data_IF_945655721600
#
_entry.id   IF_945655721600
#
_cell.length_a   1.000
_cell.length_b   1.000
_cell.length_c   1.000
_cell.angle_alpha   90.00
_cell.angle_beta   90.00
_cell.angle_gamma   90.00
#
_symmetry.space_group_name_H-M   'P 1'
#
loop_
_entity.id
_entity.type
_entity.pdbx_description
1 polymer ?
#
# COMPACT_ATOMS: atom_id res chain seq x y z
N UNK A 1 -14.64 7.54 73.20
CA UNK A 1 -14.89 6.04 72.01
C UNK A 1 -14.44 4.78 71.63
N UNK A 2 -13.27 4.81 72.22
CA UNK A 2 -12.44 3.24 71.89
C UNK A 2 -12.69 2.68 73.50
N UNK A 3 -13.19 2.98 74.25
CA UNK A 3 -13.09 2.38 75.46
C UNK A 3 -14.47 1.34 75.21
N UNK A 4 -15.47 1.49 74.85
CA UNK A 4 -16.56 0.68 74.81
C UNK A 4 -16.64 -0.27 73.38
N UNK A 5 -15.74 -0.45 72.33
CA UNK A 5 -15.49 -0.96 71.19
C UNK A 5 -14.19 -2.17 72.30
N UNK A 6 -13.52 -1.68 73.20
CA UNK A 6 -12.36 -2.64 73.09
C UNK A 6 -13.26 -3.77 74.60
N UNK A 7 -13.83 -2.88 75.27
CA UNK A 7 -14.77 -3.89 76.53
C UNK A 7 -15.55 -4.77 75.76
N UNK A 8 -16.12 -4.59 74.66
CA UNK A 8 -17.09 -5.07 73.45
C UNK A 8 -16.09 -6.56 73.20
N UNK A 9 -14.99 -6.22 72.84
CA UNK A 9 -13.85 -7.41 72.21
C UNK A 9 -13.23 -8.14 73.56
N UNK A 10 -12.95 -7.49 74.60
CA UNK A 10 -12.75 -8.01 75.30
C UNK A 10 -13.69 -9.11 76.26
N UNK A 11 -14.95 -8.78 75.88
CA UNK A 11 -16.14 -9.69 76.96
C UNK A 11 -16.46 -10.71 76.26
N UNK A 12 -16.33 -10.73 74.79
CA UNK A 12 -16.61 -11.16 73.23
C UNK A 12 -15.35 -12.25 72.93
N UNK A 13 -14.40 -12.05 73.94
CA UNK A 13 -13.41 -12.97 73.26
C UNK A 13 -13.34 -14.55 73.54
N UNK A 14 -14.00 -15.06 73.63
CA UNK A 14 -14.60 -16.29 74.08
C UNK A 14 -15.13 -16.79 72.70
N UNK A 15 -16.05 -15.99 72.18
CA UNK A 15 -17.03 -16.50 71.19
C UNK A 15 -16.14 -16.15 69.73
N UNK A 16 -14.66 -15.48 69.68
CA UNK A 16 -14.10 -15.65 68.38
C UNK A 16 -12.88 -16.36 68.25
N UNK A 17 -12.84 -17.51 70.19
CA UNK A 17 -12.19 -18.58 69.70
C UNK A 17 -12.74 -19.51 70.00
N UNK A 18 -13.49 -19.82 68.84
CA UNK A 18 -14.50 -21.25 69.29
C UNK A 18 -14.81 -21.83 67.79
N UNK A 19 -14.35 -20.77 66.90
CA UNK A 19 -14.27 -21.82 65.68
C UNK A 19 -12.80 -21.82 65.07
N UNK A 20 -12.25 -23.10 65.39
CA UNK A 20 -11.78 -23.57 64.76
C UNK A 20 -12.05 -23.88 62.87
N UNK A 21 -11.23 -23.24 62.50
CA UNK A 21 -11.24 -23.44 60.82
C UNK A 21 -11.75 -25.06 60.87
N UNK A 22 -12.36 -25.46 59.83
CA UNK A 22 -12.81 -26.53 59.34
C UNK A 22 -11.12 -27.40 58.56
N UNK A 23 -11.36 -28.67 59.53
CA UNK A 23 -10.26 -29.41 58.33
C UNK A 23 -9.68 -29.24 57.10
N UNK A 24 -8.58 -28.98 56.85
CA UNK A 24 -8.41 -29.02 55.49
C UNK A 24 -8.41 -27.49 54.64
N UNK A 25 -8.20 -26.97 56.20
CA UNK A 25 -8.54 -25.10 55.73
C UNK A 25 -6.78 -24.83 54.74
N UNK A 26 -5.68 -24.95 55.73
CA UNK A 26 -4.74 -24.61 55.61
C UNK A 26 -4.17 -25.64 54.51
N UNK A 27 -4.44 -26.92 54.04
CA UNK A 27 -4.48 -27.92 52.91
C UNK A 27 -4.49 -26.90 51.93
N UNK A 28 -6.08 -26.60 51.58
CA UNK A 28 -6.79 -25.86 50.50
C UNK A 28 -5.81 -24.30 50.30
N UNK A 29 -5.44 -23.66 51.80
CA UNK A 29 -4.76 -22.63 51.36
C UNK A 29 -3.44 -22.57 50.52
N UNK A 30 -2.89 -23.77 50.90
CA UNK A 30 -1.45 -23.87 50.48
C UNK A 30 -1.69 -24.26 49.14
N UNK A 31 -2.54 -25.05 48.75
CA UNK A 31 -2.71 -25.51 47.22
C UNK A 31 -3.03 -24.34 46.19
N UNK A 32 -3.83 -23.48 46.99
CA UNK A 32 -3.83 -21.94 46.54
C UNK A 32 -3.07 -21.39 46.19
N UNK A 33 -2.20 -21.34 46.83
CA UNK A 33 -1.15 -20.29 47.10
C UNK A 33 0.12 -20.84 46.33
N UNK A 34 -0.18 -22.02 46.12
CA UNK A 34 0.84 -22.84 45.12
C UNK A 34 0.73 -22.28 43.66
N UNK A 35 -1.13 -22.13 43.92
CA UNK A 35 -2.00 -22.24 42.11
C UNK A 35 -1.56 -20.68 41.79
N UNK A 36 -1.31 -19.92 42.92
CA UNK A 36 -1.29 -18.20 42.47
C UNK A 36 0.16 -17.57 42.22
N UNK A 37 0.79 -18.50 43.07
CA UNK A 37 2.42 -18.21 42.66
C UNK A 37 2.97 -19.09 41.62
N UNK A 38 2.43 -18.81 40.23
CA UNK A 38 2.90 -19.22 38.87
C UNK A 38 4.04 -18.14 39.09
N UNK A 39 5.16 -18.96 38.84
CA UNK A 39 6.64 -18.52 38.47
C UNK A 39 6.26 -17.38 37.60
N UNK A 40 6.29 -16.23 37.90
CA UNK A 40 6.65 -14.43 37.11
C UNK A 40 7.44 -15.02 36.64
N UNK A 41 7.01 -14.89 34.51
CA UNK A 41 8.42 -15.00 33.94
C UNK A 41 9.10 -13.89 34.46
N UNK A 42 10.50 -14.63 34.46
CA UNK A 42 11.47 -13.19 34.70
C UNK A 42 12.09 -13.13 32.84
N UNK A 43 11.30 -11.86 32.87
CA UNK A 43 11.45 -11.10 31.74
C UNK A 43 12.77 -10.69 32.18
N UNK A 44 14.00 -11.08 31.23
CA UNK A 44 15.54 -10.82 31.21
C UNK A 44 15.36 -9.40 30.44
N UNK A 45 15.16 -8.34 31.66
CA UNK A 45 15.02 -6.89 30.94
C UNK A 45 16.32 -6.67 30.06
N UNK A 46 16.95 -7.25 30.57
CA UNK A 46 18.50 -7.21 29.55
C UNK A 46 18.48 -7.63 27.78
N UNK A 47 17.78 -8.71 27.67
CA UNK A 47 17.69 -9.74 27.19
C UNK A 47 16.79 -9.30 26.25
N UNK A 48 15.60 -8.73 26.36
CA UNK A 48 14.54 -7.85 26.04
C UNK A 48 14.50 -6.75 25.11
N UNK A 49 15.99 -6.12 26.19
CA UNK A 49 16.36 -4.71 25.71
C UNK A 49 17.58 -5.09 24.69
N UNK A 50 18.16 -5.94 24.02
CA UNK A 50 18.89 -6.54 23.29
C UNK A 50 18.00 -7.00 22.43
N UNK A 51 16.83 -7.36 22.03
CA UNK A 51 16.22 -7.75 20.81
C UNK A 51 15.47 -6.60 20.52
N UNK A 52 14.99 -5.94 21.35
CA UNK A 52 14.49 -4.65 21.10
C UNK A 52 15.43 -3.92 19.95
N UNK A 53 16.81 -3.54 20.49
CA UNK A 53 17.72 -3.23 20.23
C UNK A 53 17.97 -3.29 18.08
N UNK A 54 17.97 -4.52 18.63
CA UNK A 54 18.53 -5.69 17.46
C UNK A 54 17.53 -5.28 16.29
N UNK A 55 15.87 -5.24 16.70
CA UNK A 55 15.02 -5.41 15.84
C UNK A 55 15.19 -3.96 15.25
N UNK A 56 15.14 -2.81 16.09
CA UNK A 56 15.02 -1.28 15.98
C UNK A 56 16.40 -1.00 14.73
N UNK A 57 17.72 -1.77 14.86
CA UNK A 57 18.87 -1.69 14.19
C UNK A 57 18.47 -2.41 12.57
N UNK A 58 17.96 -3.75 12.94
CA UNK A 58 17.29 -4.54 11.58
C UNK A 58 16.69 -3.72 10.76
N UNK A 59 15.66 -2.72 11.45
CA UNK A 59 14.16 -1.86 10.41
C UNK A 59 15.37 -0.29 10.15
N UNK A 60 16.39 0.06 10.94
CA UNK A 60 17.35 1.31 10.34
C UNK A 60 17.86 0.69 9.02
N UNK A 61 18.73 -0.42 9.05
CA UNK A 61 19.48 -1.29 8.02
C UNK A 61 18.64 -1.28 6.64
N UNK A 62 17.60 -2.27 6.80
CA UNK A 62 16.55 -2.37 6.22
C UNK A 62 16.37 -0.94 5.19
N UNK A 63 16.05 0.04 5.99
CA UNK A 63 15.74 1.29 5.37
C UNK A 63 17.05 1.85 4.71
N UNK A 64 18.28 2.06 5.08
CA UNK A 64 19.08 2.25 4.74
C UNK A 64 19.13 2.00 3.21
N UNK A 65 19.47 0.44 3.31
CA UNK A 65 19.31 -0.36 2.02
C UNK A 65 18.35 -0.43 1.17
N UNK A 66 17.87 0.13 1.46
CA UNK A 66 16.64 0.95 0.39
C UNK A 66 16.60 1.99 -0.15
N UNK A 67 17.31 2.85 0.83
CA UNK A 67 17.81 4.18 0.27
C UNK A 67 19.39 3.98 -0.86
N UNK A 68 19.97 3.21 -0.66
CA UNK A 68 20.91 2.58 -0.79
C UNK A 68 21.18 1.82 -1.80
N UNK A 69 20.39 0.68 -2.29
CA UNK A 69 20.12 -0.33 -3.33
C UNK A 69 18.79 -0.16 -4.42
N UNK A 70 17.63 1.06 -3.89
CA UNK A 70 16.56 1.53 -4.52
C UNK A 70 17.31 2.86 -5.54
N UNK A 71 17.71 2.18 -6.81
CA UNK A 71 18.26 3.44 -7.75
C UNK A 71 17.25 4.92 -6.73
N UNK A 72 18.05 5.86 -6.59
CA UNK A 72 17.25 7.30 -6.50
C UNK A 72 16.44 7.04 -8.07
N UNK A 73 15.71 7.96 -7.74
CA UNK A 73 14.22 7.83 -9.44
C UNK A 73 15.28 9.02 -9.70
N UNK A 74 15.93 8.08 -10.74
CA UNK A 74 16.60 9.71 -11.76
C UNK A 74 15.37 10.37 -11.78
N UNK A 75 15.45 11.48 -11.80
CA UNK A 75 14.57 12.17 -12.39
C UNK A 75 14.72 12.00 -13.76
N UNK A 76 14.00 11.19 -14.26
CA UNK A 76 14.13 10.92 -15.71
C UNK A 76 13.71 12.06 -16.48
N UNK A 77 15.30 12.54 -17.30
CA UNK A 77 14.58 13.95 -17.80
C UNK A 77 13.04 13.95 -18.41
N UNK A 78 11.94 14.58 -18.40
CA UNK A 78 10.77 14.69 -18.91
C UNK A 78 10.87 15.96 -19.28
N UNK A 79 9.18 16.36 -20.00
CA UNK A 79 9.56 17.88 -20.37
C UNK A 79 8.84 18.08 -19.01
N UNK A 80 7.93 17.62 -18.29
CA UNK A 80 7.98 18.32 -17.09
C UNK A 80 8.81 18.64 -15.95
N UNK A 81 10.25 17.95 -16.17
CA UNK A 81 11.18 18.64 -15.64
C UNK A 81 11.88 20.10 -16.18
N UNK A 82 11.67 20.64 -17.27
CA UNK A 82 12.01 21.84 -17.86
C UNK A 82 11.07 22.99 -17.13
N UNK A 83 9.86 22.79 -16.81
CA UNK A 83 8.88 23.95 -16.28
C UNK A 83 7.78 23.25 -15.65
N UNK A 84 7.20 24.09 -14.61
CA UNK A 84 5.91 23.34 -13.62
C UNK A 84 4.91 23.71 -14.57
N UNK A 85 4.62 24.47 -15.69
CA UNK A 85 3.77 24.58 -16.90
C UNK A 85 3.76 23.29 -17.66
N UNK A 86 4.92 22.91 -18.20
CA UNK A 86 5.16 21.39 -18.56
C UNK A 86 4.76 20.07 -18.26
N UNK A 87 4.96 20.28 -16.66
CA UNK A 87 4.52 19.29 -15.24
C UNK A 87 3.44 18.98 -15.50
N UNK A 88 2.25 19.93 -15.80
CA UNK A 88 1.03 19.96 -15.61
C UNK A 88 0.36 19.20 -16.81
N UNK A 89 0.73 19.88 -18.28
CA UNK A 89 0.46 19.71 -19.58
C UNK A 89 1.03 17.61 -19.68
N UNK A 90 2.36 17.52 -19.13
CA UNK A 90 2.60 16.18 -19.05
C UNK A 90 1.68 15.36 -18.62
N UNK A 91 1.46 15.75 -17.43
CA UNK A 91 0.59 14.70 -15.98
C UNK A 91 -0.86 14.45 -17.20
N UNK A 92 -1.35 15.91 -17.69
CA UNK A 92 -2.47 15.62 -18.48
C UNK A 92 -2.49 14.31 -19.27
N UNK A 93 -1.26 14.52 -20.11
CA UNK A 93 -1.69 13.43 -21.60
C UNK A 93 -1.20 12.27 -20.92
N UNK A 94 -0.06 12.17 -19.87
CA UNK A 94 -0.05 10.92 -18.63
C UNK A 94 -0.97 10.11 -18.78
N UNK A 95 -1.62 10.79 -17.93
CA UNK A 95 -2.88 10.68 -17.23
C UNK A 95 -3.84 9.87 -18.08
N UNK A 96 -4.25 10.99 -18.97
CA UNK A 96 -5.03 10.48 -19.89
C UNK A 96 -5.14 9.18 -20.51
N UNK A 97 -3.92 9.00 -21.20
CA UNK A 97 -3.46 7.97 -22.07
C UNK A 97 -3.09 6.55 -20.91
N UNK A 98 -2.76 6.72 -19.51
CA UNK A 98 -3.10 5.95 -18.80
C UNK A 98 -4.69 5.36 -18.44
N UNK A 99 -5.70 6.10 -18.52
CA UNK A 99 -7.10 6.00 -18.52
C UNK A 99 -7.54 5.34 -19.85
N UNK A 100 -6.88 5.70 -20.73
CA UNK A 100 -7.42 5.38 -21.98
C UNK A 100 -6.46 3.45 -21.97
N UNK A 101 -5.80 3.06 -21.49
CA UNK A 101 -5.15 1.90 -21.85
C UNK A 101 -5.89 1.07 -20.62
N UNK A 102 -6.11 1.56 -19.68
CA UNK A 102 -7.36 0.82 -18.54
C UNK A 102 -8.54 0.55 -19.07
N UNK A 103 -8.95 1.05 -20.21
CA UNK A 103 -10.23 1.22 -20.66
C UNK A 103 -10.22 -0.40 -21.63
N UNK A 104 -8.52 -0.33 -22.58
CA UNK A 104 -8.52 -1.22 -23.34
C UNK A 104 -7.86 -2.77 -22.87
N UNK A 105 -7.62 -2.60 -21.62
CA UNK A 105 -7.88 -3.70 -20.58
C UNK A 105 -8.82 -4.68 -20.34
N UNK A 106 -10.07 -3.55 -20.31
CA UNK A 106 -11.38 -3.55 -19.86
C UNK A 106 -12.13 -4.87 -21.14
N UNK A 107 -11.38 -3.74 -22.30
CA UNK A 107 -12.41 -4.46 -23.44
C UNK A 107 -11.83 -5.26 -24.04
N UNK A 108 -10.10 -5.75 -23.98
CA UNK A 108 -9.43 -7.23 -23.92
C UNK A 108 -10.05 -8.24 -22.98
N UNK A 109 -10.19 -7.53 -21.46
CA UNK A 109 -10.67 -8.95 -20.74
C UNK A 109 -12.02 -9.14 -20.90
N UNK A 110 -13.24 -8.65 -21.69
CA UNK A 110 -14.35 -8.34 -21.27
C UNK A 110 -14.16 -9.43 -22.91
N UNK A 111 -13.61 -9.58 -23.61
CA UNK A 111 -13.35 -10.38 -24.98
C UNK A 111 -13.90 -9.28 -26.24
N UNK A 112 -13.42 -7.94 -26.29
CA UNK A 112 -14.23 -7.22 -27.63
C UNK A 112 -12.89 -6.79 -27.89
N UNK A 113 -11.92 -7.52 -28.04
CA UNK A 113 -10.49 -7.12 -28.58
C UNK A 113 -10.16 -8.84 -29.64
N UNK A 114 -9.75 -8.39 -30.72
CA UNK A 114 -9.35 -9.79 -31.44
C UNK A 114 -7.81 -9.93 -31.05
N UNK A 115 -7.34 -10.56 -31.63
CA UNK A 115 -5.58 -10.95 -31.24
C UNK A 115 -5.09 -9.97 -32.56
N UNK A 116 -5.85 -9.95 -33.59
CA UNK A 116 -5.06 -9.00 -34.60
C UNK A 116 -4.82 -7.47 -33.77
N UNK A 117 -5.84 -7.26 -33.13
CA UNK A 117 -6.09 -5.74 -32.58
C UNK A 117 -5.37 -5.99 -32.02
N UNK A 118 -4.84 -6.94 -31.02
CA UNK A 118 -4.32 -6.84 -29.24
C UNK A 118 -2.64 -6.96 -30.08
N UNK A 119 -2.23 -7.42 -31.37
CA UNK A 119 -1.05 -7.46 -32.29
C UNK A 119 -0.77 -5.77 -32.61
N UNK A 120 -1.66 -5.13 -33.07
CA UNK A 120 -1.52 -4.16 -33.56
C UNK A 120 -1.43 -2.74 -32.53
N UNK A 121 -1.86 -3.19 -31.40
CA UNK A 121 -1.98 -1.85 -30.22
C UNK A 121 -0.44 -1.96 -30.08
N UNK A 122 -0.04 -3.55 -29.64
CA UNK A 122 1.46 -3.96 -28.78
C UNK A 122 2.23 -3.04 -29.38
N UNK A 123 2.24 -3.45 -31.26
CA UNK A 123 2.96 -3.04 -32.17
C UNK A 123 3.27 -1.33 -31.89
N UNK A 124 2.27 -0.62 -31.96
CA UNK A 124 1.40 0.77 -31.79
C UNK A 124 2.54 1.38 -30.31
N UNK A 125 2.21 0.38 -29.16
CA UNK A 125 3.14 1.23 -28.56
C UNK A 125 4.89 1.08 -28.45
N UNK A 126 5.00 -0.25 -28.63
CA UNK A 126 6.33 -0.19 -28.82
C UNK A 126 6.97 0.72 -30.13
N UNK A 127 6.20 1.35 -30.96
CA UNK A 127 6.78 2.57 -31.92
C UNK A 127 6.60 3.98 -31.20
N UNK A 128 5.39 4.03 -30.05
CA UNK A 128 5.16 5.20 -29.85
C UNK A 128 6.81 5.63 -28.38
N UNK A 129 7.23 4.04 -27.79
CA UNK A 129 8.16 4.23 -26.70
C UNK A 129 9.57 4.29 -27.62
N UNK A 130 10.13 4.02 -28.64
CA UNK A 130 10.97 3.97 -29.40
C UNK A 130 10.65 5.50 -29.64
N UNK A 131 9.83 6.20 -29.98
CA UNK A 131 9.61 7.57 -30.48
C UNK A 131 10.07 8.51 -29.24
N UNK A 132 9.65 7.90 -28.07
CA UNK A 132 9.67 8.58 -26.99
C UNK A 132 11.33 9.11 -26.86
N UNK A 133 11.88 7.59 -26.62
CA UNK A 133 13.40 7.63 -26.35
C UNK A 133 14.23 8.41 -27.19
N UNK A 134 13.95 8.53 -27.87
CA UNK A 134 14.60 9.40 -28.90
C UNK A 134 14.25 10.91 -28.81
N UNK A 135 12.96 11.37 -28.41
CA UNK A 135 12.71 12.59 -28.13
C UNK A 135 13.42 12.71 -26.56
N UNK A 136 13.76 12.19 -25.87
CA UNK A 136 14.57 12.13 -24.47
C UNK A 136 15.74 12.09 -24.46
N UNK A 137 16.25 11.67 -25.36
CA UNK A 137 17.79 11.64 -26.03
C UNK A 137 17.47 13.62 -26.54
N UNK A 138 16.96 13.88 -27.52
CA UNK A 138 17.47 15.32 -28.40
C UNK A 138 16.78 16.17 -26.94
N UNK A 139 15.82 15.98 -25.73
CA UNK A 139 15.59 16.50 -25.00
C UNK A 139 16.73 16.86 -23.93
N UNK A 140 17.64 15.72 -23.81
CA UNK A 140 18.67 15.69 -22.93
C UNK A 140 19.72 16.72 -23.37
N UNK A 141 19.98 16.54 -24.57
CA UNK A 141 21.25 17.58 -25.18
C UNK A 141 20.47 18.96 -25.58
N UNK A 142 19.58 19.09 -25.51
CA UNK A 142 18.90 20.92 -25.55
C UNK A 142 17.45 20.76 -25.02
N UNK A 143 17.91 20.61 -23.78
CA UNK A 143 16.61 21.04 -22.99
C UNK A 143 15.62 22.21 -23.01
N UNK A 144 16.11 23.43 -23.50
CA UNK A 144 15.39 25.01 -24.09
C UNK A 144 14.97 24.75 -25.47
N UNK A 145 15.20 23.62 -26.60
CA UNK A 145 14.98 24.12 -27.73
C UNK A 145 13.61 23.77 -27.86
N UNK A 146 12.86 24.57 -28.03
CA UNK A 146 11.56 24.84 -28.29
C UNK A 146 11.18 23.89 -29.16
N UNK A 147 11.92 23.52 -30.37
CA UNK A 147 11.51 22.62 -31.47
C UNK A 147 11.29 20.95 -30.85
N UNK A 148 12.13 20.42 -29.93
CA UNK A 148 12.23 19.27 -28.85
C UNK A 148 10.50 19.18 -28.02
N UNK A 149 10.62 20.61 -27.62
CA UNK A 149 9.42 20.69 -26.49
C UNK A 149 8.56 20.26 -27.24
N UNK A 150 8.13 20.95 -28.78
CA UNK A 150 7.29 20.50 -29.29
C UNK A 150 6.65 19.37 -30.36
N UNK A 151 7.73 18.58 -30.48
CA UNK A 151 8.15 17.63 -30.97
C UNK A 151 7.53 16.46 -29.29
N UNK A 152 7.88 16.61 -28.54
CA UNK A 152 7.38 16.15 -27.04
C UNK A 152 5.69 16.54 -26.81
N UNK A 153 5.52 17.44 -27.15
CA UNK A 153 3.40 17.80 -27.14
C UNK A 153 3.21 16.95 -28.42
N UNK A 154 3.62 16.77 -29.13
CA UNK A 154 2.77 16.40 -30.59
C UNK A 154 2.96 15.13 -30.27
N UNK A 155 3.93 14.09 -29.63
CA UNK A 155 4.04 13.03 -29.56
C UNK A 155 3.04 12.60 -28.59
N UNK A 156 2.75 13.54 -27.07
CA UNK A 156 1.60 12.84 -26.17
C UNK A 156 0.31 13.26 -27.19
N UNK A 157 0.01 14.39 -27.95
CA UNK A 157 -0.74 14.29 -28.18
C UNK A 157 -1.17 12.86 -29.33
N UNK A 158 -0.19 12.80 -30.02
CA UNK A 158 -0.80 11.89 -30.89
C UNK A 158 -1.05 10.04 -30.36
N UNK A 159 -0.29 10.01 -29.25
CA UNK A 159 -0.17 8.76 -28.71
C UNK A 159 -1.92 8.64 -28.07
N UNK A 160 -2.19 10.02 -27.02
CA UNK A 160 -3.73 10.00 -26.67
C UNK A 160 -5.12 9.69 -27.66
N UNK A 161 -4.26 10.56 -28.72
CA UNK A 161 -5.35 10.64 -29.98
C UNK A 161 -5.64 9.00 -30.32
N UNK A 162 -4.79 8.12 -30.94
CA UNK A 162 -4.58 6.84 -31.09
C UNK A 162 -5.43 6.55 -29.95
N UNK A 163 -4.49 5.63 -28.84
CA UNK A 163 -6.16 5.36 -27.61
C UNK A 163 -7.07 5.61 -27.65
N UNK A 164 -7.81 6.85 -27.69
CA UNK A 164 -8.47 7.25 -27.56
C UNK A 164 -9.74 6.94 -28.88
N UNK A 165 -9.17 6.81 -30.14
CA UNK A 165 -10.13 6.55 -31.54
C UNK A 165 -10.04 4.76 -31.42
N UNK A 166 -8.95 4.19 -31.36
CA UNK A 166 -9.37 2.66 -30.62
C UNK A 166 -10.48 2.51 -29.44
N UNK A 167 -9.71 3.05 -28.59
CA UNK A 167 -10.84 2.58 -27.59
C UNK A 167 -12.84 2.76 -27.89
N UNK A 168 -12.79 4.16 -28.85
CA UNK A 168 -14.09 4.77 -29.31
C UNK A 168 -14.57 3.98 -30.30
N UNK A 169 -13.83 3.31 -31.06
CA UNK A 169 -14.46 1.93 -32.41
C UNK A 169 -14.84 1.11 -31.32
N UNK A 170 -13.85 0.72 -30.51
CA UNK A 170 -14.22 -0.92 -29.61
C UNK A 170 -15.75 -0.74 -29.00
N UNK A 171 -15.62 0.73 -28.26
CA UNK A 171 -17.10 0.62 -27.30
C UNK A 171 -18.35 0.57 -28.69
N UNK A 172 -17.98 1.20 -30.25
CA UNK A 172 -19.40 0.97 -30.56
C UNK A 172 -19.56 0.02 -31.08
N UNK A 173 -18.43 -0.74 -31.47
CA UNK A 173 -18.64 -2.38 -31.79
C UNK A 173 -19.41 -2.97 -30.62
N UNK A 174 -18.90 -2.82 -29.23
CA UNK A 174 -19.39 -3.48 -28.52
C UNK A 174 -21.24 -3.01 -27.76
N UNK A 175 -21.25 -1.74 -27.95
CA UNK A 175 -22.58 -1.47 -28.52
C UNK A 175 -23.37 -1.80 -29.38
N UNK A 176 -23.32 -2.28 -30.99
CA UNK A 176 -23.99 -2.67 -31.52
C UNK A 176 -24.28 -4.30 -31.42
N UNK A 177 -23.13 -4.99 -31.09
CA UNK A 177 -23.39 -6.27 -30.66
C UNK A 177 -24.11 -6.55 -29.72
N UNK A 178 -24.32 -5.90 -28.66
CA UNK A 178 -25.50 -5.65 -27.68
C UNK A 178 -27.11 -4.95 -28.60
N UNK A 179 -26.80 -4.13 -29.54
CA UNK A 179 -28.21 -3.53 -29.66
C UNK A 179 -28.85 -4.92 -30.74
N UNK A 180 -27.95 -5.62 -31.49
CA UNK A 180 -28.45 -6.88 -32.45
C UNK A 180 -28.84 -7.95 -31.74
N UNK A 181 -28.48 -8.11 -30.83
CA UNK A 181 -28.86 -8.83 -29.58
C UNK A 181 -30.82 -9.27 -29.04
N UNK A 182 -30.67 -7.67 -28.81
CA UNK A 182 -31.98 -7.57 -28.07
C UNK A 182 -33.35 -7.58 -28.98
N UNK A 183 -32.58 -7.36 -30.53
CA UNK A 183 -33.75 -7.10 -32.08
C UNK A 183 -34.13 -8.91 -31.70
N UNK A 184 -33.61 -9.76 -31.56
CA UNK A 184 -33.34 -10.90 -31.96
C UNK A 184 -34.35 -11.90 -30.62
N UNK A 185 -34.73 -11.02 -29.63
CA UNK A 185 -36.15 -11.87 -28.99
C UNK A 185 -37.38 -11.16 -29.37
#
# INVERSE_FOLDING_TARGET
MNDELERLILNNRHSFQKEEPLEGHFERFEVRLQKASKPALKINWQLTLKIAAAVVFALLAVNQARIYFLPEKQETLSLGSISPEYREVEFYYTNSIQLGMNQWEKLKSEGFVSESEQQMMQKEQEEFDQMYQKLLVDLKANPNDERVINAMLEYYQARMNVISLVINKLKEAKQQKYSNHEIKI
#
